data_IF_129835545205
#
_entry.id   IF_129835545205
#
_cell.length_a   1.000
_cell.length_b   1.000
_cell.length_c   1.000
_cell.angle_alpha   90.00
_cell.angle_beta   90.00
_cell.angle_gamma   90.00
#
_symmetry.space_group_name_H-M   'P 1'
#
loop_
_entity.id
_entity.type
_entity.pdbx_description
1 polymer ?
#
# COMPACT_ATOMS: atom_id res chain seq x y z
N UNK A 1 -1.22 -16.72 -11.21
CA UNK A 1 -0.39 -17.10 -11.62
C UNK A 1 1.01 -16.68 -10.69
N UNK A 2 2.11 -17.08 -9.94
CA UNK A 2 2.96 -16.68 -9.22
C UNK A 2 4.16 -15.40 -9.72
N UNK A 3 4.17 -14.41 -9.73
CA UNK A 3 5.69 -13.90 -9.97
C UNK A 3 6.48 -14.16 -9.53
N UNK A 4 7.74 -14.33 -10.01
CA UNK A 4 9.16 -14.81 -9.73
C UNK A 4 10.16 -13.80 -9.68
N UNK A 5 10.58 -13.50 -9.00
CA UNK A 5 11.82 -12.18 -9.19
C UNK A 5 12.81 -13.02 -9.01
N UNK A 6 13.85 -13.03 -10.20
CA UNK A 6 15.12 -13.34 -9.82
C UNK A 6 16.27 -13.51 -8.94
N UNK A 7 16.94 -14.08 -7.79
CA UNK A 7 18.00 -14.15 -7.27
C UNK A 7 19.03 -12.80 -7.67
N UNK A 8 19.07 -13.32 -8.58
CA UNK A 8 20.30 -11.94 -9.36
C UNK A 8 19.84 -10.69 -9.59
N UNK A 9 18.58 -10.75 -9.44
CA UNK A 9 17.71 -9.31 -9.93
C UNK A 9 17.61 -8.91 -8.50
N UNK A 10 17.30 -9.65 -7.28
CA UNK A 10 17.48 -9.09 -5.74
C UNK A 10 18.73 -8.13 -5.51
N UNK A 11 19.89 -9.31 -5.91
CA UNK A 11 21.03 -8.56 -5.42
C UNK A 11 21.49 -7.42 -5.93
N UNK A 12 21.35 -7.50 -7.37
CA UNK A 12 21.50 -6.21 -8.03
C UNK A 12 20.55 -5.17 -7.41
N UNK A 13 19.24 -4.85 -6.86
CA UNK A 13 18.56 -3.98 -6.47
C UNK A 13 19.25 -3.90 -5.01
N UNK A 14 20.21 -4.34 -4.10
CA UNK A 14 20.16 -4.92 -3.24
C UNK A 14 19.29 -4.79 -1.80
N UNK A 15 18.30 -6.19 -2.39
CA UNK A 15 17.05 -6.13 -1.43
C UNK A 15 17.19 -7.78 -1.22
N UNK A 16 16.06 -7.59 -0.27
CA UNK A 16 16.15 -9.24 0.06
C UNK A 16 14.59 -9.43 -0.27
N UNK A 17 14.17 -10.88 -0.30
CA UNK A 17 13.09 -11.18 -0.76
C UNK A 17 12.04 -10.23 -0.09
N UNK A 18 11.93 -10.44 1.28
CA UNK A 18 10.99 -9.97 1.84
C UNK A 18 10.97 -8.27 1.79
N UNK A 19 12.24 -7.73 1.75
CA UNK A 19 12.20 -6.34 0.91
C UNK A 19 11.44 -5.62 -0.05
N UNK A 20 11.66 -6.56 -0.92
CA UNK A 20 11.49 -6.23 -2.42
C UNK A 20 9.49 -6.73 -2.07
N UNK A 21 8.76 -7.94 -1.36
CA UNK A 21 7.33 -8.01 -1.46
C UNK A 21 6.76 -6.53 -0.92
N UNK A 22 7.91 -5.84 0.23
CA UNK A 22 7.29 -4.56 0.84
C UNK A 22 7.47 -3.25 -0.08
N UNK A 23 8.67 -3.18 -0.89
CA UNK A 23 9.24 -2.59 -1.79
C UNK A 23 7.55 -2.74 -3.10
N UNK A 24 7.17 -3.82 -3.35
CA UNK A 24 6.23 -3.86 -4.21
C UNK A 24 4.95 -3.50 -4.03
N UNK A 25 4.40 -3.96 -2.42
CA UNK A 25 3.21 -3.70 -1.85
C UNK A 25 2.86 -2.18 -1.49
N UNK A 26 4.33 -1.17 -0.88
CA UNK A 26 3.83 0.35 -1.28
C UNK A 26 4.02 0.54 -2.78
N UNK A 27 4.28 0.61 -3.66
CA UNK A 27 4.54 1.04 -5.31
C UNK A 27 3.16 0.59 -5.60
N UNK A 28 2.61 -0.38 -5.55
CA UNK A 28 1.32 -0.78 -5.76
C UNK A 28 -0.12 0.10 -5.24
N UNK A 29 0.50 0.23 -3.64
CA UNK A 29 -0.71 1.07 -2.90
C UNK A 29 -0.47 2.49 -3.59
N UNK A 30 0.55 3.04 -3.75
CA UNK A 30 0.80 4.31 -4.38
C UNK A 30 0.15 4.79 -5.54
N UNK A 31 0.24 3.60 -6.52
CA UNK A 31 -0.44 4.14 -7.73
C UNK A 31 -1.79 3.37 -7.52
N UNK A 32 -2.24 2.91 -6.65
CA UNK A 32 -3.60 3.05 -6.69
C UNK A 32 -4.33 1.74 -6.80
N UNK A 33 -3.43 0.86 -7.10
CA UNK A 33 -3.46 -0.45 -7.78
C UNK A 33 -4.38 -1.52 -6.62
N UNK A 34 -3.22 -1.70 -5.44
CA UNK A 34 -3.92 -2.27 -3.98
C UNK A 34 -4.14 -1.04 -3.24
N UNK A 35 -5.28 -1.76 -2.23
CA UNK A 35 -5.69 -0.83 -1.00
C UNK A 35 -5.13 -1.03 -0.20
N UNK A 36 -5.37 -0.72 1.27
CA UNK A 36 -4.39 -0.52 2.30
C UNK A 36 -3.85 -1.90 2.89
N UNK A 37 -5.20 -2.77 3.06
CA UNK A 37 -5.34 -4.22 3.58
C UNK A 37 -4.43 -5.06 2.82
N UNK A 38 -4.46 -5.35 1.30
CA UNK A 38 -4.06 -5.95 0.45
C UNK A 38 -3.07 -5.63 0.17
N UNK A 39 -2.22 -4.69 0.27
CA UNK A 39 -0.81 -4.40 0.01
C UNK A 39 0.03 -4.88 1.68
N UNK A 40 -0.63 -4.51 2.73
CA UNK A 40 -0.19 -5.08 4.00
C UNK A 40 0.29 -6.64 3.90
N UNK A 41 -0.90 -7.52 3.47
CA UNK A 41 -0.95 -8.80 3.46
C UNK A 41 -0.28 -9.18 2.14
N UNK A 42 0.12 -9.09 1.41
CA UNK A 42 1.29 -8.66 0.15
C UNK A 42 2.73 -8.63 1.21
N UNK A 43 2.94 -7.77 1.58
CA UNK A 43 3.78 -7.49 2.66
C UNK A 43 4.30 -8.15 3.75
N UNK A 44 3.55 -8.96 3.93
CA UNK A 44 3.38 -9.50 5.19
C UNK A 44 3.66 -8.95 6.45
N UNK A 45 2.85 -8.05 6.37
CA UNK A 45 3.08 -7.04 7.53
C UNK A 45 1.54 -6.44 8.30
N UNK A 46 1.42 -6.39 9.50
CA UNK A 46 0.31 -5.88 10.06
C UNK A 46 0.52 -4.31 9.58
N UNK A 47 -0.93 -3.91 9.75
CA UNK A 47 -1.58 -2.86 9.08
C UNK A 47 -0.13 -1.73 9.49
N UNK A 48 0.07 -1.61 11.41
CA UNK A 48 0.78 -0.30 11.75
C UNK A 48 1.92 -0.47 11.08
N UNK A 49 2.72 -1.52 10.70
CA UNK A 49 3.78 -2.06 10.20
C UNK A 49 3.67 -1.29 8.96
N UNK A 50 2.89 -1.86 8.16
CA UNK A 50 2.96 -1.79 6.89
C UNK A 50 2.64 -0.05 6.53
N UNK A 51 1.66 0.81 7.14
CA UNK A 51 1.76 2.31 7.29
C UNK A 51 3.02 3.05 7.88
N UNK A 52 3.68 2.78 9.01
CA UNK A 52 5.47 2.82 9.21
C UNK A 52 6.21 2.80 7.46
N UNK A 53 5.81 2.02 6.96
CA UNK A 53 6.90 1.54 5.57
C UNK A 53 6.61 2.57 4.41
N UNK A 54 5.04 3.28 4.42
CA UNK A 54 4.24 3.89 3.62
C UNK A 54 5.14 5.36 3.81
N UNK A 55 5.06 5.18 5.24
CA UNK A 55 5.77 6.91 5.77
C UNK A 55 6.91 6.83 5.83
N UNK A 56 7.88 5.94 5.71
CA UNK A 56 9.74 5.93 5.47
C UNK A 56 9.49 6.73 3.83
N UNK A 57 8.50 6.17 3.00
CA UNK A 57 8.70 6.15 1.72
C UNK A 57 8.14 7.62 1.41
N UNK A 58 7.57 8.08 1.98
CA UNK A 58 7.03 9.24 2.02
C UNK A 58 5.86 9.22 0.99
N UNK A 59 4.95 8.49 1.37
CA UNK A 59 3.33 8.01 0.77
C UNK A 59 2.45 8.26 2.11
N UNK A 60 1.53 8.69 1.22
CA UNK A 60 0.31 9.06 1.86
C UNK A 60 -0.42 7.76 2.29
N UNK A 61 -1.32 7.63 3.62
CA UNK A 61 -1.63 6.59 3.54
C UNK A 61 -2.89 6.25 3.22
N UNK A 62 -3.64 7.47 3.21
CA UNK A 62 -4.89 8.29 2.93
C UNK A 62 -4.96 9.36 1.84
N UNK A 63 -5.34 8.51 0.92
CA UNK A 63 -5.50 9.18 -0.41
C UNK A 63 -6.74 9.16 -1.37
N UNK A 64 -7.84 10.06 -1.18
CA UNK A 64 -9.00 10.60 -1.43
C UNK A 64 -9.07 11.07 -3.12
N UNK A 65 -10.10 10.13 -3.24
CA UNK A 65 -10.25 9.90 -5.14
C UNK A 65 -11.63 10.55 -4.66
N UNK A 66 -12.35 11.50 -5.90
CA UNK A 66 -13.35 12.39 -6.12
C UNK A 66 -14.43 11.48 -5.30
N UNK A 67 -14.51 10.25 -5.96
CA UNK A 67 -15.52 9.07 -5.61
C UNK A 67 -15.97 9.14 -3.84
N UNK A 68 -14.20 8.75 -2.91
CA UNK A 68 -14.41 8.68 -1.81
C UNK A 68 -14.60 9.94 -0.80
N UNK A 69 -13.94 11.10 -1.65
CA UNK A 69 -14.41 12.48 -1.07
C UNK A 69 -16.32 12.55 -1.23
N UNK A 70 -17.00 12.36 -2.23
CA UNK A 70 -18.09 12.46 -2.52
C UNK A 70 -18.97 11.73 -1.37
N UNK A 71 -18.55 9.92 -0.88
CA UNK A 71 -18.92 8.87 -0.06
C UNK A 71 -18.48 9.59 1.32
N UNK A 72 -17.12 10.49 1.80
CA UNK A 72 -17.73 11.03 3.10
C UNK A 72 -17.83 11.96 3.11
N UNK A 73 -18.81 13.14 2.36
CA UNK A 73 -19.74 14.11 2.39
C UNK A 73 -20.71 13.64 2.71
N UNK A 74 -21.45 12.24 2.18
CA UNK A 74 -22.68 12.01 2.34
C UNK A 74 -22.60 11.09 3.50
N UNK A 75 -21.65 10.80 4.07
CA UNK A 75 -21.44 10.44 5.40
C UNK A 75 -21.48 10.90 6.76
N UNK A 76 -21.33 12.00 6.52
CA UNK A 76 -21.35 13.87 7.26
C UNK A 76 -23.23 13.75 7.39
N UNK A 77 -23.34 14.03 5.81
CA UNK A 77 -25.31 14.33 5.98
C UNK A 77 -25.55 13.55 7.02
N UNK A 78 -25.01 11.88 6.44
CA UNK A 78 -26.31 10.98 7.60
C UNK A 78 -25.87 11.65 9.22
N UNK A 79 -24.48 12.14 9.15
CA UNK A 79 -24.53 12.78 10.93
C UNK A 79 -24.96 13.74 11.12
N UNK A 80 -25.54 14.25 10.36
CA UNK A 80 -26.49 15.65 10.30
C UNK A 80 -27.70 15.62 10.81
N UNK A 81 -28.52 14.51 11.00
CA UNK A 81 -29.84 14.44 11.34
C UNK A 81 -30.40 14.11 12.58
#
# INVERSE_FOLDING_TARGET
>A
MPVVIPDETLKQAGLSEREALVEIACRLFDAGKLALWPAAKLAGLSRSEFEGELMDRKIPVYRPTEQDLADDLAALDRLRV
#
